data_IF_895267345309
#
_entry.id   IF_895267345309
#
_cell.length_a   1.000
_cell.length_b   1.000
_cell.length_c   1.000
_cell.angle_alpha   90.00
_cell.angle_beta   90.00
_cell.angle_gamma   90.00
#
_symmetry.space_group_name_H-M   'P 1'
#
loop_
_entity.id
_entity.type
_entity.pdbx_description
1 polymer ?
#
# COMPACT_ATOMS: atom_id res chain seq x y z
N UNK A 1 15.26 -5.00 20.44
CA UNK A 1 13.95 -5.61 20.14
C UNK A 1 12.95 -4.43 21.04
N UNK A 2 11.75 -4.13 20.40
CA UNK A 2 10.85 -2.96 20.42
C UNK A 2 9.70 -3.63 21.55
N UNK A 3 9.51 -2.84 22.44
CA UNK A 3 8.71 -3.28 23.65
C UNK A 3 6.92 -3.09 22.83
N UNK A 4 6.04 -4.69 22.95
CA UNK A 4 5.11 -5.05 22.78
C UNK A 4 4.89 -5.11 21.08
N UNK A 5 6.36 -5.79 20.86
CA UNK A 5 6.05 -6.50 19.27
C UNK A 5 6.52 -7.71 19.55
N UNK A 6 5.74 -8.14 18.68
CA UNK A 6 5.90 -9.89 18.29
C UNK A 6 5.83 -9.97 17.18
N UNK A 7 6.37 -11.13 16.05
CA UNK A 7 6.86 -11.48 15.00
C UNK A 7 6.25 -13.23 15.06
N UNK A 8 5.36 -13.36 14.97
CA UNK A 8 4.89 -14.71 14.84
C UNK A 8 5.09 -15.78 13.89
N UNK A 9 5.25 -15.10 13.08
CA UNK A 9 5.62 -15.93 11.56
C UNK A 9 7.16 -16.37 11.31
N UNK A 10 7.38 -17.65 10.80
CA UNK A 10 8.85 -18.12 10.81
C UNK A 10 9.09 -17.77 9.32
N UNK A 11 8.03 -17.16 8.10
CA UNK A 11 8.11 -17.67 7.12
C UNK A 11 9.24 -16.17 6.31
N UNK A 12 9.68 -16.33 5.15
CA UNK A 12 10.64 -15.53 5.04
C UNK A 12 12.30 -14.55 5.53
N UNK A 13 12.63 -15.80 6.11
CA UNK A 13 13.22 -14.97 7.33
C UNK A 13 14.72 -13.77 6.38
N UNK A 14 14.71 -14.29 5.63
CA UNK A 14 15.81 -13.35 5.21
C UNK A 14 15.10 -11.81 4.54
N UNK A 15 14.03 -11.83 4.10
CA UNK A 15 13.12 -10.90 4.26
C UNK A 15 12.85 -9.67 5.37
N UNK A 16 12.34 -10.60 6.51
CA UNK A 16 12.27 -10.42 7.45
C UNK A 16 13.43 -9.50 8.29
N UNK A 17 14.90 -10.06 8.03
CA UNK A 17 15.61 -9.34 8.88
C UNK A 17 16.26 -8.06 8.04
N UNK A 18 15.90 -8.35 6.60
CA UNK A 18 15.90 -6.78 5.84
C UNK A 18 15.19 -5.82 5.98
N UNK A 19 14.01 -6.01 5.89
CA UNK A 19 12.51 -4.96 6.25
C UNK A 19 12.10 -4.98 7.58
N UNK A 20 12.33 -5.60 8.50
CA UNK A 20 12.33 -5.78 9.86
C UNK A 20 13.06 -5.29 10.97
N UNK A 21 13.61 -4.50 10.21
CA UNK A 21 15.29 -3.69 11.03
C UNK A 21 14.24 -2.98 12.33
N UNK A 22 14.78 -3.31 13.51
CA UNK A 22 14.55 -2.36 14.92
C UNK A 22 14.11 -0.86 14.77
N UNK A 23 14.48 -0.05 13.82
CA UNK A 23 13.72 1.02 13.62
C UNK A 23 12.43 1.16 12.80
N UNK A 24 12.67 -0.04 11.69
CA UNK A 24 11.43 0.12 10.77
C UNK A 24 10.12 -0.56 12.04
N UNK A 25 10.19 -1.48 12.80
CA UNK A 25 9.65 -2.20 13.97
C UNK A 25 9.42 -1.38 15.14
N UNK A 26 10.25 -0.05 15.35
CA UNK A 26 9.99 0.86 16.61
C UNK A 26 9.24 1.97 15.44
N UNK A 27 8.91 2.35 14.63
CA UNK A 27 8.25 3.25 13.82
C UNK A 27 6.81 2.97 13.25
N UNK A 28 6.60 1.21 12.66
CA UNK A 28 5.18 0.28 13.14
C UNK A 28 4.81 0.29 14.00
N UNK A 29 5.36 0.37 15.39
CA UNK A 29 4.95 0.42 16.81
C UNK A 29 4.11 1.81 16.97
N UNK A 30 5.21 3.15 16.63
CA UNK A 30 4.46 4.35 16.64
C UNK A 30 3.03 4.28 16.16
N UNK A 31 2.92 3.57 14.95
CA UNK A 31 1.66 4.08 13.79
C UNK A 31 1.11 3.47 14.52
N UNK A 32 1.10 2.09 14.51
CA UNK A 32 -0.20 1.33 15.59
C UNK A 32 -0.48 2.07 16.90
N UNK A 33 0.32 2.33 17.64
CA UNK A 33 -0.20 3.16 18.86
C UNK A 33 -0.69 4.13 18.80
N UNK A 34 -0.63 5.01 17.57
CA UNK A 34 -1.11 6.07 17.30
C UNK A 34 -2.40 5.86 16.81
N UNK A 35 -2.72 5.35 15.80
CA UNK A 35 -3.53 4.88 14.92
C UNK A 35 -4.76 4.19 14.87
N UNK A 36 -4.75 3.28 15.26
CA UNK A 36 -5.17 2.07 15.37
C UNK A 36 -6.46 1.81 16.01
N UNK A 37 -6.81 2.87 17.10
CA UNK A 37 -7.73 3.19 17.74
C UNK A 37 -8.88 3.91 17.39
N UNK A 38 -8.21 4.64 16.37
CA UNK A 38 -9.39 5.56 15.68
C UNK A 38 -9.38 4.83 14.22
N UNK A 39 -8.32 4.16 13.64
CA UNK A 39 -8.99 2.79 12.65
C UNK A 39 -10.45 2.07 13.07
N UNK A 40 -10.27 1.20 14.54
CA UNK A 40 -11.33 0.54 15.33
C UNK A 40 -12.73 1.04 15.33
N UNK A 41 -12.24 2.19 15.94
CA UNK A 41 -13.86 3.12 16.06
C UNK A 41 -14.22 3.78 14.37
N UNK A 42 -14.04 3.84 13.34
CA UNK A 42 -14.24 4.14 11.90
C UNK A 42 -14.74 2.61 11.55
N UNK A 43 -13.89 1.95 11.84
CA UNK A 43 -14.70 0.57 11.45
C UNK A 43 -16.13 0.11 12.12
N UNK A 44 -16.28 0.14 13.67
CA UNK A 44 -17.60 0.52 14.20
C UNK A 44 -18.60 1.10 13.32
N UNK A 45 -18.08 2.47 13.37
CA UNK A 45 -18.84 3.62 12.44
C UNK A 45 -19.63 3.40 11.27
N UNK A 46 -18.60 2.20 10.45
CA UNK A 46 -19.41 1.41 9.24
C UNK A 46 -20.37 0.83 9.57
N UNK A 47 -20.07 0.23 10.36
CA UNK A 47 -21.75 -0.90 10.87
C UNK A 47 -22.68 0.02 11.46
N UNK A 48 -22.91 1.06 12.32
CA UNK A 48 -23.85 2.11 12.15
C UNK A 48 -24.20 2.96 11.37
N UNK A 49 -23.31 3.38 10.58
CA UNK A 49 -23.51 4.21 9.13
C UNK A 49 -24.64 3.09 8.07
N UNK A 50 -24.34 1.74 8.02
CA UNK A 50 -24.99 0.49 7.25
C UNK A 50 -26.42 0.24 7.92
N UNK A 51 -26.48 0.26 9.24
CA UNK A 51 -27.43 0.03 9.78
C UNK A 51 -29.00 1.26 9.59
N UNK A 52 -28.18 2.48 9.72
CA UNK A 52 -29.25 3.41 8.98
C UNK A 52 -29.39 3.50 7.56
N UNK A 53 -28.65 3.11 6.51
CA UNK A 53 -29.59 2.81 5.28
C UNK A 53 -30.20 1.88 5.53
N UNK A 54 -30.32 0.62 5.90
CA UNK A 54 -30.56 -0.27 6.21
C UNK A 54 -32.39 -0.01 6.65
N UNK A 55 -31.95 0.89 7.01
CA UNK A 55 -33.71 1.42 7.85
C UNK A 55 -34.29 2.31 7.08
N UNK A 56 -33.92 2.75 5.23
CA UNK A 56 -34.41 3.26 4.50
C UNK A 56 -34.01 4.51 4.84
N UNK A 57 -32.94 5.25 5.34
CA UNK A 57 -32.35 6.78 4.73
C UNK A 57 -31.38 6.51 3.67
N UNK A 58 -31.93 7.40 2.79
CA UNK A 58 -30.64 7.17 1.75
C UNK A 58 -29.61 7.89 1.26
N UNK A 59 -28.39 7.86 0.59
CA UNK A 59 -27.50 8.15 0.68
C UNK A 59 -27.65 9.94 0.12
N UNK A 60 -26.98 10.71 0.45
CA UNK A 60 -27.27 12.14 0.34
C UNK A 60 -25.94 12.53 0.50
N UNK A 61 -25.79 14.24 0.26
CA UNK A 61 -24.45 15.12 0.31
C UNK A 61 -24.86 15.70 1.91
N UNK A 62 -24.23 15.06 2.60
CA UNK A 62 -24.16 16.06 4.18
C UNK A 62 -24.15 17.30 3.70
N UNK A 63 -24.82 17.82 4.42
CA UNK A 63 -25.93 19.40 4.83
C UNK A 63 -24.43 20.07 5.58
N UNK A 64 -24.15 19.83 6.86
CA UNK A 64 -23.24 20.01 7.31
C UNK A 64 -21.20 20.32 6.54
N UNK A 65 -21.20 19.57 5.49
CA UNK A 65 -20.23 20.30 4.51
C UNK A 65 -20.80 20.73 3.48
N UNK A 66 -21.72 21.51 3.24
CA UNK A 66 -22.05 21.88 2.26
C UNK A 66 -20.80 23.38 1.73
N UNK A 67 -21.18 23.83 2.99
CA UNK A 67 -19.87 25.05 2.53
C UNK A 67 -18.29 24.74 2.58
N UNK A 68 -18.29 23.43 2.45
CA UNK A 68 -16.39 22.89 1.52
C UNK A 68 -16.63 22.85 0.22
N UNK A 69 -17.99 22.47 -0.13
CA UNK A 69 -18.33 22.39 -1.63
C UNK A 69 -18.66 23.40 -2.04
N UNK A 70 -19.40 24.55 -1.42
CA UNK A 70 -19.66 25.27 -1.98
C UNK A 70 -18.51 26.49 -2.26
N UNK A 71 -17.03 26.47 -1.73
CA UNK A 71 -15.80 27.20 -1.52
C UNK A 71 -15.06 27.04 -2.99
N UNK A 72 -15.02 28.04 -3.68
CA UNK A 72 -14.26 27.30 -5.26
C UNK A 72 -12.72 27.84 -4.95
N UNK A 73 -12.44 28.55 -4.24
CA UNK A 73 -10.84 28.83 -3.96
C UNK A 73 -10.51 28.36 -3.20
N UNK A 74 -10.48 27.06 -2.72
CA UNK A 74 -9.53 25.79 -2.03
C UNK A 74 -9.39 25.14 -3.35
N UNK A 75 -8.07 24.92 -3.62
CA UNK A 75 -7.62 23.59 -4.25
C UNK A 75 -6.82 22.34 -3.70
N UNK A 76 -6.39 21.25 -3.85
CA UNK A 76 -5.60 20.45 -3.17
C UNK A 76 -4.48 20.95 -3.77
N UNK A 77 -3.03 20.55 -3.20
CA UNK A 77 -1.82 20.92 -3.43
C UNK A 77 -1.55 20.05 -4.99
N UNK A 78 -0.01 20.97 -5.53
CA UNK A 78 -0.14 20.55 -6.74
C UNK A 78 0.13 19.40 -6.93
N UNK A 79 0.09 18.47 -7.88
CA UNK A 79 0.97 17.22 -7.81
C UNK A 79 2.68 17.01 -7.66
N UNK A 80 3.01 15.91 -6.88
CA UNK A 80 4.49 15.76 -7.26
C UNK A 80 5.23 15.38 -8.54
N UNK A 81 6.34 14.88 -8.41
CA UNK A 81 7.64 14.73 -9.63
C UNK A 81 6.76 13.57 -9.73
N UNK A 82 6.55 13.53 -11.03
CA UNK A 82 6.21 12.09 -11.94
C UNK A 82 4.94 11.58 -11.84
N UNK A 83 3.78 12.65 -11.14
CA UNK A 83 1.77 12.44 -10.95
C UNK A 83 1.33 13.77 -11.53
N UNK A 84 2.06 14.57 -12.59
CA UNK A 84 1.72 15.24 -13.45
C UNK A 84 0.61 15.25 -14.63
N UNK A 85 1.53 14.05 -15.43
CA UNK A 85 0.85 13.09 -16.31
C UNK A 85 0.57 11.58 -15.77
N UNK A 86 -0.68 11.45 -15.13
CA UNK A 86 -1.03 9.59 -15.36
C UNK A 86 -1.80 8.99 -16.29
N UNK A 87 -2.03 9.66 -17.52
CA UNK A 87 -2.36 9.33 -18.87
C UNK A 87 -2.77 7.78 -18.82
N UNK A 88 -1.96 6.83 -18.41
CA UNK A 88 -1.77 5.26 -18.53
C UNK A 88 -1.45 5.29 -17.03
N UNK A 89 -1.86 4.31 -16.25
CA UNK A 89 -1.22 3.92 -15.12
C UNK A 89 -1.97 1.72 -15.16
N UNK A 90 -0.34 1.61 -15.15
CA UNK A 90 -0.75 0.14 -14.98
C UNK A 90 -0.67 -0.45 -13.36
N UNK A 91 -1.74 -1.57 -13.05
CA UNK A 91 -1.62 -1.94 -12.19
C UNK A 91 -0.73 -4.17 -11.76
N UNK A 92 -0.08 -4.05 -10.65
CA UNK A 92 0.14 -5.27 -11.00
C UNK A 92 0.47 -5.95 -9.14
N UNK A 93 0.75 -7.23 -8.51
CA UNK A 93 1.50 -7.37 -8.02
C UNK A 93 2.74 -7.07 -7.34
N UNK A 94 3.38 -7.18 -6.23
CA UNK A 94 4.63 -7.17 -5.94
C UNK A 94 5.75 -7.83 -5.97
N UNK A 95 5.47 -9.31 -6.94
CA UNK A 95 6.33 -9.99 -7.18
C UNK A 95 7.52 -9.11 -8.06
N UNK A 96 9.12 -9.72 -7.65
CA UNK A 96 9.70 -9.05 -8.58
C UNK A 96 9.69 -9.27 -9.77
N UNK A 97 9.21 -9.87 -10.55
CA UNK A 97 9.28 -10.03 -11.94
C UNK A 97 8.62 -9.28 -12.80
N UNK A 98 7.12 -9.21 -12.05
CA UNK A 98 6.03 -8.29 -12.52
C UNK A 98 6.47 -6.80 -12.20
N UNK A 99 6.73 -6.51 -11.00
CA UNK A 99 7.32 -5.45 -10.46
C UNK A 99 8.49 -4.66 -11.68
N UNK A 100 9.07 -5.46 -12.12
CA UNK A 100 10.08 -5.14 -13.21
C UNK A 100 9.42 -4.75 -14.65
N UNK A 101 8.75 -5.72 -15.27
CA UNK A 101 7.57 -5.53 -16.26
C UNK A 101 6.85 -3.73 -15.96
N UNK A 102 6.21 -4.08 -15.18
CA UNK A 102 4.96 -3.30 -14.63
C UNK A 102 5.73 -1.76 -14.96
N UNK A 103 6.98 -1.46 -14.16
CA UNK A 103 7.58 0.02 -13.88
C UNK A 103 8.68 -0.10 -15.79
N UNK A 104 8.70 -1.04 -16.54
CA UNK A 104 9.02 -1.09 -17.75
C UNK A 104 7.88 -1.14 -18.89
N UNK A 105 6.61 -1.01 -18.48
CA UNK A 105 5.76 -1.01 -19.34
C UNK A 105 5.28 0.29 -20.58
N UNK A 106 6.15 1.04 -19.80
CA UNK A 106 6.23 2.74 -20.62
C UNK A 106 4.66 3.21 -20.33
N UNK A 107 3.82 2.55 -19.17
CA UNK A 107 2.30 3.54 -18.35
C UNK A 107 3.38 4.65 -17.79
N UNK A 108 1.97 5.74 -17.29
CA UNK A 108 3.34 7.05 -16.60
C UNK A 108 3.63 6.58 -15.29
N UNK A 109 2.60 5.50 -14.87
CA UNK A 109 2.46 5.02 -13.52
C UNK A 109 2.23 3.64 -13.01
N UNK A 110 3.09 3.13 -12.12
CA UNK A 110 2.60 1.93 -11.47
C UNK A 110 2.57 1.69 -10.46
N UNK A 111 0.95 1.40 -10.06
CA UNK A 111 0.51 0.82 -8.58
C UNK A 111 0.87 -0.65 -8.28
N UNK A 112 2.08 -0.86 -7.34
CA UNK A 112 2.19 -2.62 -6.96
C UNK A 112 1.19 -2.12 -6.05
N UNK A 113 0.43 -3.49 -5.82
CA UNK A 113 -0.42 -3.64 -5.18
C UNK A 113 -0.17 -4.43 -4.10
N UNK A 114 -0.75 -4.98 -3.09
CA UNK A 114 -0.67 -5.12 -1.71
C UNK A 114 -2.01 -5.66 -1.37
N UNK A 115 -2.83 -5.46 -1.62
CA UNK A 115 -4.49 -5.38 -1.73
C UNK A 115 -4.73 -6.72 -2.54
N UNK A 116 -6.20 -6.05 -3.53
CA UNK A 116 -6.74 -7.10 -4.23
C UNK A 116 -6.09 -7.82 -5.20
N UNK A 117 -4.91 -7.38 -5.99
CA UNK A 117 -4.05 -8.74 -6.91
C UNK A 117 -2.88 -9.49 -6.25
N UNK A 118 -3.36 -9.24 -4.74
CA UNK A 118 -1.88 -10.20 -4.25
C UNK A 118 -2.36 -10.85 -3.05
N UNK A 119 -2.01 -11.79 -2.72
CA UNK A 119 -2.53 -12.75 -1.44
C UNK A 119 -2.05 -12.77 -0.45
N UNK A 120 -2.44 -12.32 0.55
CA UNK A 120 -1.44 -12.01 1.56
C UNK A 120 -0.97 -12.27 2.30
N UNK A 121 -0.19 -13.36 1.92
CA UNK A 121 0.52 -14.62 2.95
C UNK A 121 1.75 -13.61 3.48
N UNK A 122 1.87 -14.04 4.32
CA UNK A 122 3.23 -12.96 4.99
C UNK A 122 4.83 -13.01 4.36
N UNK A 123 4.59 -14.18 3.38
CA UNK A 123 6.19 -14.44 2.29
C UNK A 123 5.68 -13.24 1.99
N UNK A 124 4.20 -13.43 1.13
CA UNK A 124 4.46 -12.66 -0.17
C UNK A 124 4.42 -10.94 0.43
N UNK A 125 3.95 -10.42 1.47
CA UNK A 125 3.97 -9.32 1.87
C UNK A 125 5.06 -8.67 2.57
N UNK A 126 5.97 -9.14 2.87
CA UNK A 126 7.49 -8.74 3.30
C UNK A 126 8.30 -8.84 1.61
N UNK A 127 8.36 -9.91 1.50
CA UNK A 127 9.04 -10.21 -0.18
C UNK A 127 8.44 -9.08 -1.58
N UNK A 128 7.83 -8.17 -1.48
CA UNK A 128 6.77 -7.57 -1.72
C UNK A 128 7.70 -6.02 -1.41
N UNK A 129 7.52 -5.82 -0.05
CA UNK A 129 8.25 -4.94 0.71
C UNK A 129 9.94 -4.84 0.00
N UNK A 130 11.04 -5.88 -0.17
CA UNK A 130 11.83 -5.95 -0.63
C UNK A 130 12.42 -5.38 -1.71
N UNK A 131 11.37 -6.23 -2.68
CA UNK A 131 11.34 -5.93 -4.42
C UNK A 131 11.06 -4.37 -4.48
N UNK A 132 9.71 -3.86 -3.45
CA UNK A 132 10.11 -2.35 -4.26
C UNK A 132 11.16 -1.73 -3.17
N UNK A 133 12.23 -2.25 -2.45
CA UNK A 133 13.26 -1.59 -1.87
C UNK A 133 14.31 -1.25 -2.63
N UNK A 134 14.28 -2.59 -3.52
CA UNK A 134 15.45 -2.62 -4.61
C UNK A 134 14.67 -1.78 -5.82
N UNK A 135 13.61 -2.25 -6.11
CA UNK A 135 13.05 -1.33 -7.20
C UNK A 135 13.44 0.29 -7.24
N UNK A 136 13.35 0.86 -6.19
CA UNK A 136 13.47 2.18 -5.87
C UNK A 136 15.21 2.41 -5.67
N UNK A 137 15.65 1.22 -5.34
CA UNK A 137 17.26 1.71 -5.20
C UNK A 137 18.10 1.60 -6.73
N UNK A 138 16.75 0.45 -7.82
CA UNK A 138 17.97 0.14 -8.95
C UNK A 138 18.37 -1.07 -8.69
N UNK A 139 18.44 -1.80 -7.34
CA UNK A 139 19.35 -3.41 -7.40
C UNK A 139 18.22 -4.42 -7.45
N UNK A 140 16.74 -4.55 -8.20
CA UNK A 140 15.99 -5.11 -8.48
C UNK A 140 15.93 -5.86 -9.53
N UNK A 141 17.15 -5.80 -10.50
CA UNK A 141 17.49 -6.63 -11.86
C UNK A 141 17.78 -8.54 -10.91
N UNK A 142 17.74 -8.92 -12.06
CA UNK A 142 17.83 -10.74 -11.88
C UNK A 142 17.97 -11.58 -13.07
N UNK A 143 18.00 -12.46 -12.92
CA UNK A 143 18.13 -13.65 -14.21
C UNK A 143 17.17 -14.45 -13.85
N UNK A 144 15.92 -15.15 -14.62
CA UNK A 144 15.50 -15.81 -14.81
C UNK A 144 15.09 -16.69 -15.75
N UNK A 145 15.60 -18.48 -15.71
CA UNK A 145 15.82 -19.03 -17.05
C UNK A 145 16.54 -18.71 -18.35
N UNK A 146 17.76 -18.15 -18.06
CA UNK A 146 18.42 -17.50 -19.12
C UNK A 146 18.08 -15.95 -20.12
N UNK A 147 17.16 -15.54 -18.99
CA UNK A 147 16.52 -14.28 -19.74
C UNK A 147 16.64 -13.19 -18.18
N UNK A 148 17.66 -12.11 -18.99
CA UNK A 148 17.45 -10.88 -18.13
C UNK A 148 16.67 -10.03 -17.98
N UNK A 149 16.39 -9.61 -16.63
CA UNK A 149 14.83 -8.49 -15.93
C UNK A 149 15.69 -7.59 -15.36
N UNK A 150 16.01 -6.67 -16.27
CA UNK A 150 16.45 -5.12 -15.83
C UNK A 150 15.38 -3.88 -15.53
N UNK A 151 15.72 -2.95 -14.85
CA UNK A 151 15.01 -1.65 -14.74
C UNK A 151 15.49 -1.22 -15.95
N UNK A 152 14.60 -0.44 -16.94
CA UNK A 152 15.23 1.06 -17.68
C UNK A 152 15.71 2.39 -17.25
N UNK A 153 16.19 3.06 -17.65
CA UNK A 153 16.66 4.40 -17.55
C UNK A 153 15.54 5.02 -16.53
N UNK A 154 14.46 5.46 -17.22
CA UNK A 154 13.60 5.69 -16.83
C UNK A 154 11.92 5.21 -16.93
N UNK A 155 12.13 4.57 -15.56
CA UNK A 155 10.89 3.32 -15.32
C UNK A 155 9.40 4.91 -15.16
N UNK A 156 8.05 3.68 -14.59
CA UNK A 156 7.17 4.41 -14.40
C UNK A 156 7.11 4.92 -13.01
N UNK A 157 6.11 5.96 -12.79
CA UNK A 157 6.63 6.36 -11.17
C UNK A 157 5.90 5.64 -10.19
N UNK A 158 6.62 4.63 -9.28
CA UNK A 158 6.03 3.91 -8.58
C UNK A 158 4.77 4.62 -6.99
N UNK A 159 3.92 3.86 -7.10
CA UNK A 159 2.23 4.16 -6.53
C UNK A 159 2.56 3.27 -5.84
N UNK A 160 2.07 2.73 -3.92
CA UNK A 160 1.85 1.28 -3.59
C UNK A 160 0.16 1.90 -3.07
N UNK A 161 -0.48 0.74 -3.68
CA UNK A 161 -2.01 0.26 -2.68
C UNK A 161 -1.55 -0.80 -1.51
N UNK A 162 -1.74 0.06 -0.31
CA UNK A 162 -1.47 -0.40 0.72
C UNK A 162 -3.05 -1.79 0.73
N UNK A 163 -3.27 -2.43 1.65
CA UNK A 163 -5.04 -3.20 2.14
C UNK A 163 -5.26 -2.43 2.85
N UNK A 164 -6.50 -2.23 2.59
CA UNK A 164 -7.60 -1.83 3.20
C UNK A 164 -7.75 -1.95 4.79
N UNK A 165 -8.67 -0.70 5.25
CA UNK A 165 -8.72 -0.64 6.76
C UNK A 165 -9.09 -1.93 7.58
N UNK A 166 -10.19 -2.39 6.85
CA UNK A 166 -10.37 -3.70 7.44
C UNK A 166 -9.63 -5.27 7.93
N UNK A 167 -8.81 -5.24 6.91
CA UNK A 167 -7.90 -6.13 7.15
C UNK A 167 -6.64 -6.03 7.83
N UNK A 168 -6.65 -7.22 8.72
CA UNK A 168 -5.44 -7.25 9.91
C UNK A 168 -4.36 -7.80 9.27
N UNK A 169 -2.76 -7.32 9.46
CA UNK A 169 -1.95 -8.21 9.52
C UNK A 169 -1.94 -8.99 10.63
N UNK A 170 -2.51 -10.60 10.76
CA UNK A 170 -2.07 -11.82 11.04
C UNK A 170 -1.23 -12.61 10.62
N UNK A 171 -0.69 -13.35 11.74
CA UNK A 171 0.06 -14.65 11.39
C UNK A 171 -1.08 -15.60 11.29
N UNK A 172 -1.32 -16.14 10.12
CA UNK A 172 -2.06 -17.54 9.79
C UNK A 172 -1.80 -18.44 11.06
N UNK A 173 -2.86 -18.56 11.97
CA UNK A 173 -2.65 -19.89 12.73
C UNK A 173 -2.11 -21.30 12.03
#
# INVERSE_FOLDING_TARGET
MVAGVQIHSKAAEKAQAHVLTEDALAFLAALHRTFDATRRSLLVARESAQQRLDSGVQLDFPSETAHIRAEPSWHCVPPSPGLEDRRVEITGPTDRKMVINALNSGAKTFMADFEDANCPTFKAMLEGQVNLYDAIRRQIDFEQNGKPYKLTSNPATLIVRPRGWHLDELAHR
#
